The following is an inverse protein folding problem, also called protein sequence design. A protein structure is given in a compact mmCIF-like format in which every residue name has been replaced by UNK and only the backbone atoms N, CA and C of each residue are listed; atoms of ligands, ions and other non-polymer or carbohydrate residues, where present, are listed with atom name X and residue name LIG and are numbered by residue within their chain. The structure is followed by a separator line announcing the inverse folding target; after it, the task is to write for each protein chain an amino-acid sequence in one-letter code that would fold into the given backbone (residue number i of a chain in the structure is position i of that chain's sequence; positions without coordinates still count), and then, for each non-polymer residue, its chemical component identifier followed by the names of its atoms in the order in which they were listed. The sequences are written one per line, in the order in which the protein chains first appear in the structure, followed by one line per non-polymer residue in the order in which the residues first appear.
data_IF_654010929707
#
_entry.id   IF_654010929707
#
_cell.length_a   1.000
_cell.length_b   1.000
_cell.length_c   1.000
_cell.angle_alpha   90.00
_cell.angle_beta   90.00
_cell.angle_gamma   90.00
#
_symmetry.space_group_name_H-M   'P 1'
#
loop_
_entity.id
_entity.type
_entity.pdbx_description
1 polymer ?
#
# COMPACT_ATOMS: atom_id res chain seq x y z
N UNK A 1 -37.08 41.70 -1.22
CA UNK A 1 -36.77 40.21 -2.35
C UNK A 1 -35.77 40.65 -2.59
N UNK A 2 -34.72 39.82 -3.10
CA UNK A 2 -33.60 40.04 -4.26
C UNK A 2 -32.71 39.02 -3.63
N UNK A 3 -32.99 37.20 -4.41
CA UNK A 3 -31.66 36.89 -4.09
C UNK A 3 -30.66 36.91 -4.66
N UNK A 4 -29.49 36.84 -4.18
CA UNK A 4 -28.42 36.97 -4.80
C UNK A 4 -27.59 35.37 -5.07
N UNK A 5 -28.50 35.00 -6.27
CA UNK A 5 -27.85 33.74 -6.82
C UNK A 5 -26.72 34.10 -7.67
N UNK A 6 -25.80 33.46 -6.68
CA UNK A 6 -24.19 32.77 -7.33
C UNK A 6 -24.32 31.72 -7.92
N UNK A 7 -24.10 31.92 -9.24
CA UNK A 7 -24.07 30.85 -10.68
C UNK A 7 -22.31 30.23 -9.93
N UNK A 8 -22.29 29.51 -9.47
CA UNK A 8 -21.34 28.69 -9.17
C UNK A 8 -20.86 28.09 -10.84
N UNK A 9 -19.69 28.72 -11.90
CA UNK A 9 -19.55 28.40 -12.97
C UNK A 9 -18.70 26.95 -12.64
N UNK A 10 -19.29 25.89 -12.74
CA UNK A 10 -18.68 24.83 -13.25
C UNK A 10 -17.54 25.01 -14.26
N UNK A 11 -16.30 24.98 -13.90
CA UNK A 11 -15.61 25.12 -14.36
C UNK A 11 -15.04 23.58 -15.45
N UNK A 12 -15.26 23.71 -16.71
CA UNK A 12 -14.94 22.30 -17.56
C UNK A 12 -14.19 21.55 -16.96
N UNK A 13 -13.48 20.82 -16.67
CA UNK A 13 -13.11 19.50 -16.63
C UNK A 13 -11.80 19.66 -17.87
N UNK A 14 -10.99 20.03 -17.50
CA UNK A 14 -9.86 19.75 -18.36
C UNK A 14 -9.70 18.31 -18.93
N UNK A 15 -9.64 18.13 -20.46
CA UNK A 15 -9.34 17.09 -20.96
C UNK A 15 -8.37 16.71 -20.20
N UNK A 16 -8.33 15.78 -19.73
CA UNK A 16 -7.32 14.86 -18.91
C UNK A 16 -6.40 14.56 -20.25
N UNK A 17 -4.52 14.84 -20.36
CA UNK A 17 -4.51 14.20 -21.22
C UNK A 17 -4.10 13.37 -21.57
N UNK A 18 -4.09 12.23 -22.89
CA UNK A 18 -4.11 11.41 -22.97
C UNK A 18 -2.45 10.54 -22.77
N UNK A 19 -1.59 11.48 -22.21
CA UNK A 19 -0.48 10.87 -21.44
C UNK A 19 -0.63 10.29 -20.24
N UNK A 20 -1.58 11.50 -19.55
CA UNK A 20 -2.09 10.85 -17.83
C UNK A 20 -2.90 9.57 -17.90
N UNK A 21 -3.61 9.51 -18.83
CA UNK A 21 -4.31 8.35 -19.65
C UNK A 21 -3.50 7.22 -18.74
N UNK A 22 -2.46 7.39 -19.64
CA UNK A 22 -1.70 5.93 -19.56
C UNK A 22 -1.03 5.77 -18.74
N UNK A 23 -0.53 6.95 -17.93
CA UNK A 23 0.77 7.32 -16.82
C UNK A 23 -0.26 6.40 -15.47
N UNK A 24 -0.97 6.27 -15.54
CA UNK A 24 -1.81 5.91 -14.34
C UNK A 24 -2.08 4.28 -14.02
N UNK A 25 -2.61 4.17 -15.48
CA UNK A 25 -2.36 2.53 -14.79
C UNK A 25 -0.76 2.01 -14.74
N UNK A 26 0.50 2.38 -15.41
CA UNK A 26 1.43 1.97 -14.94
C UNK A 26 2.10 2.40 -13.51
N UNK A 27 1.68 3.70 -13.29
CA UNK A 27 1.94 3.98 -11.35
C UNK A 27 1.52 2.94 -10.90
N UNK A 28 -0.05 2.69 -10.94
CA UNK A 28 -0.90 1.72 -10.10
C UNK A 28 0.13 0.66 -10.07
N UNK A 29 0.36 0.06 -11.63
CA UNK A 29 1.22 -1.15 -11.33
C UNK A 29 2.52 -1.10 -10.85
N UNK A 30 3.20 -0.19 -10.98
CA UNK A 30 4.53 -0.09 -10.07
C UNK A 30 4.25 0.21 -8.27
N UNK A 31 2.98 0.53 -7.91
CA UNK A 31 2.81 0.64 -6.71
C UNK A 31 2.33 -0.43 -5.89
N UNK A 32 1.55 -1.84 -7.03
CA UNK A 32 1.14 -2.96 -6.89
C UNK A 32 2.79 -3.69 -6.33
N UNK A 33 3.69 -3.70 -7.36
CA UNK A 33 5.08 -3.93 -7.30
C UNK A 33 5.63 -3.68 -6.33
N UNK A 34 5.39 -2.44 -5.66
CA UNK A 34 6.09 -1.78 -4.80
C UNK A 34 5.72 -2.66 -3.21
N UNK A 35 4.18 -2.55 -3.06
CA UNK A 35 3.43 -3.13 -1.80
C UNK A 35 3.94 -4.72 -1.74
N UNK A 36 3.94 -5.45 -2.76
CA UNK A 36 3.95 -6.69 -2.97
C UNK A 36 5.76 -7.14 -2.68
N UNK A 37 6.44 -5.99 -3.02
CA UNK A 37 7.79 -6.76 -2.46
C UNK A 37 8.41 -6.36 -1.26
N UNK A 38 7.29 -5.04 -0.25
CA UNK A 38 7.55 -5.15 1.10
C UNK A 38 6.73 -6.03 1.75
N UNK A 39 5.86 -6.78 1.22
CA UNK A 39 5.04 -8.21 1.93
C UNK A 39 6.07 -9.54 1.69
N UNK A 40 6.89 -9.53 0.36
CA UNK A 40 7.88 -10.01 0.62
C UNK A 40 8.82 -10.50 1.76
N UNK A 41 9.51 -8.83 1.90
CA UNK A 41 10.28 -8.79 3.03
C UNK A 41 9.78 -9.10 4.54
N UNK A 42 8.19 -8.64 4.43
CA UNK A 42 8.24 -9.24 6.01
C UNK A 42 7.62 -10.46 5.91
N UNK A 43 7.10 -11.31 5.33
CA UNK A 43 7.64 -12.75 5.15
C UNK A 43 8.83 -13.07 6.28
N UNK A 44 9.99 -12.50 4.98
CA UNK A 44 11.26 -13.09 5.30
C UNK A 44 11.22 -12.38 7.07
N UNK A 45 11.41 -11.52 6.91
CA UNK A 45 11.71 -11.00 8.54
C UNK A 45 10.85 -11.99 9.65
N UNK A 46 9.83 -12.08 9.36
CA UNK A 46 8.61 -12.98 10.50
C UNK A 46 9.75 -14.66 10.60
N UNK A 47 10.31 -15.07 9.37
CA UNK A 47 10.67 -16.39 9.60
C UNK A 47 12.17 -16.58 10.40
N UNK A 48 12.75 -14.93 9.71
CA UNK A 48 13.86 -14.60 10.62
C UNK A 48 14.08 -14.33 12.22
N UNK A 49 12.79 -13.75 12.15
CA UNK A 49 12.33 -13.55 14.06
C UNK A 49 12.18 -15.12 14.53
N UNK A 50 11.73 -15.65 14.11
CA UNK A 50 11.10 -17.07 14.30
C UNK A 50 12.34 -17.75 14.72
N UNK A 51 13.18 -17.83 14.20
CA UNK A 51 14.44 -18.55 13.98
C UNK A 51 15.49 -17.97 15.16
N UNK A 52 14.94 -16.10 14.98
CA UNK A 52 16.04 -15.80 16.03
C UNK A 52 15.49 -16.23 17.56
N UNK A 53 14.29 -16.38 17.92
CA UNK A 53 13.44 -16.80 19.27
C UNK A 53 14.05 -18.24 19.33
N UNK A 54 14.14 -18.92 18.40
CA UNK A 54 14.81 -20.48 19.14
C UNK A 54 16.26 -20.33 19.36
N UNK A 55 17.36 -19.34 19.59
CA UNK A 55 18.43 -18.89 19.91
C UNK A 55 18.59 -18.81 21.07
N UNK A 56 19.41 -19.40 21.76
CA UNK A 56 19.88 -19.15 23.47
C UNK A 56 20.37 -18.00 24.30
N UNK A 57 20.63 -16.96 22.94
CA UNK A 57 21.26 -15.62 22.99
C UNK A 57 20.51 -14.98 23.86
N UNK A 58 21.19 -13.56 23.97
CA UNK A 58 20.46 -12.57 24.75
C UNK A 58 19.70 -11.68 23.69
N UNK A 59 19.74 -11.80 22.25
CA UNK A 59 19.36 -11.10 21.32
C UNK A 59 17.88 -11.52 21.12
N UNK A 60 17.26 -11.84 21.98
CA UNK A 60 15.52 -12.74 21.87
C UNK A 60 14.83 -11.52 20.84
N UNK A 61 14.04 -11.61 19.87
CA UNK A 61 13.51 -10.76 19.35
C UNK A 61 12.08 -10.40 20.54
N UNK A 62 11.86 -8.96 20.31
CA UNK A 62 10.44 -8.92 21.40
C UNK A 62 9.63 -9.60 21.00
N UNK A 63 8.61 -10.19 22.00
CA UNK A 63 7.14 -10.94 21.76
C UNK A 63 6.58 -10.30 20.94
N UNK A 64 5.98 -11.42 20.41
CA UNK A 64 4.98 -10.90 18.79
C UNK A 64 6.34 -9.76 17.35
N UNK A 65 6.78 -10.24 18.04
CA UNK A 65 7.53 -9.93 16.97
C UNK A 65 7.44 -10.13 15.05
N UNK A 66 7.41 -11.74 15.21
CA UNK A 66 7.57 -12.19 13.95
C UNK A 66 5.62 -12.38 13.45
N UNK A 67 5.01 -12.11 14.41
CA UNK A 67 3.50 -12.07 14.23
C UNK A 67 3.54 -10.81 13.36
N UNK A 68 3.51 -9.67 14.48
CA UNK A 68 3.38 -8.20 13.90
C UNK A 68 4.03 -8.32 12.25
N UNK A 69 5.33 -8.88 11.88
CA UNK A 69 6.06 -8.71 11.02
C UNK A 69 4.92 -9.46 9.74
N UNK A 70 4.22 -10.91 10.63
CA UNK A 70 3.37 -11.16 8.96
C UNK A 70 1.84 -10.73 9.11
N UNK A 71 1.40 -9.48 9.85
CA UNK A 71 0.54 -9.11 10.00
C UNK A 71 0.59 -7.72 8.76
N UNK A 72 2.02 -7.27 8.44
CA UNK A 72 2.48 -6.76 7.84
C UNK A 72 2.66 -6.72 6.48
N UNK A 73 2.64 -8.00 6.18
CA UNK A 73 3.01 -8.91 4.73
C UNK A 73 1.36 -8.87 4.45
N UNK A 74 0.48 -8.91 5.67
CA UNK A 74 -0.96 -9.69 5.39
C UNK A 74 -1.33 -8.27 4.65
N UNK A 75 -1.34 -7.02 5.71
CA UNK A 75 -1.75 -5.63 4.76
C UNK A 75 -1.43 -5.56 3.84
N UNK A 76 0.13 -5.26 3.31
CA UNK A 76 0.62 -5.09 2.73
C UNK A 76 -0.03 -5.66 0.70
N UNK A 77 -0.50 -6.92 1.25
CA UNK A 77 -1.27 -7.87 0.35
C UNK A 77 -2.45 -7.27 -0.09
N UNK A 78 -3.42 -7.21 1.22
CA UNK A 78 -4.54 -6.88 0.55
C UNK A 78 -4.72 -5.30 -0.03
N UNK A 79 -3.77 -4.27 -0.11
CA UNK A 79 -3.91 -3.30 -0.77
C UNK A 79 -3.41 -3.83 -1.78
N UNK A 80 -2.43 -4.82 -2.25
CA UNK A 80 -2.23 -4.77 -3.41
C UNK A 80 -2.85 -5.42 -4.09
N UNK A 81 -4.49 -6.28 -3.82
CA UNK A 81 -5.36 -6.34 -4.67
C UNK A 81 -6.20 -5.33 -4.18
N UNK A 82 -6.52 -4.72 -3.49
CA UNK A 82 -6.88 -3.24 -3.17
C UNK A 82 -6.96 -2.75 -4.50
N UNK A 83 -5.79 -2.50 -4.87
CA UNK A 83 -4.70 -1.43 -6.01
C UNK A 83 -5.16 -2.42 -7.52
N UNK A 84 -5.11 -3.84 -7.22
CA UNK A 84 -5.47 -4.63 -8.26
C UNK A 84 -6.83 -4.90 -9.20
N UNK A 85 -7.66 -4.82 -7.75
CA UNK A 85 -9.47 -4.91 -8.40
C UNK A 85 -9.76 -2.98 -9.32
N UNK A 86 -9.59 -3.67 -10.75
CA UNK A 86 -10.08 -2.41 -11.24
C UNK A 86 -11.17 -3.20 -12.11
#
# INVERSE_FOLDING_TARGET
MSENSTKEKQRPAEPMDPSTGRVIPAERQRCIERVLTYAKLRDQAAVNLDQAAGGAGPEKPSEGAAERARMQADVARDIAQFLGEA
#
